data_IF_644939480923
#
_entry.id   IF_644939480923
#
_cell.length_a   1.000
_cell.length_b   1.000
_cell.length_c   1.000
_cell.angle_alpha   90.00
_cell.angle_beta   90.00
_cell.angle_gamma   90.00
#
_symmetry.space_group_name_H-M   'P 1'
#
loop_
_entity.id
_entity.type
_entity.pdbx_description
1 polymer ?
#
# COMPACT_ATOMS: atom_id res chain seq x y z
N UNK A 1 9.85 20.81 3.72
CA UNK A 1 9.78 20.70 5.13
C UNK A 1 8.33 20.66 5.05
N UNK A 2 7.33 21.57 5.15
CA UNK A 2 6.43 20.77 5.48
C UNK A 2 5.54 19.97 5.02
N UNK A 3 6.02 19.20 3.94
CA UNK A 3 5.45 18.00 3.67
C UNK A 3 5.98 16.62 4.46
N UNK A 4 7.29 16.68 5.04
CA UNK A 4 7.99 16.18 6.40
C UNK A 4 7.02 16.53 7.17
N UNK A 5 6.89 17.52 7.61
CA UNK A 5 6.97 17.24 8.73
C UNK A 5 4.89 17.34 9.23
N UNK A 6 4.63 17.17 7.98
CA UNK A 6 2.85 16.58 7.85
C UNK A 6 3.21 14.49 8.18
N UNK A 7 4.23 13.95 8.04
CA UNK A 7 4.53 12.92 8.32
C UNK A 7 4.95 12.53 9.81
N UNK A 8 5.92 13.08 9.92
CA UNK A 8 6.66 13.11 11.07
C UNK A 8 6.56 14.03 12.50
N UNK A 9 5.66 14.88 12.32
CA UNK A 9 5.55 15.99 13.07
C UNK A 9 6.34 17.67 13.10
N UNK A 10 6.46 18.43 13.99
CA UNK A 10 7.00 19.52 13.65
C UNK A 10 8.70 19.12 14.90
N UNK A 11 9.44 19.45 14.26
CA UNK A 11 10.81 19.14 15.10
C UNK A 11 11.23 19.68 16.55
N UNK A 12 11.62 19.00 17.16
CA UNK A 12 11.69 19.59 18.57
C UNK A 12 12.69 20.33 19.32
N UNK A 13 13.60 19.84 18.46
CA UNK A 13 15.11 20.29 18.32
C UNK A 13 16.13 20.64 17.36
N UNK A 14 17.02 21.68 17.68
CA UNK A 14 18.37 21.95 16.68
C UNK A 14 18.67 20.58 15.55
N UNK A 15 18.60 19.35 16.40
CA UNK A 15 19.28 18.02 15.49
C UNK A 15 18.24 17.45 14.85
N UNK A 16 17.11 17.84 14.86
CA UNK A 16 16.16 17.24 13.91
C UNK A 16 15.74 18.82 13.04
N UNK A 17 16.36 19.65 13.17
CA UNK A 17 15.79 20.88 12.37
C UNK A 17 14.60 22.22 13.05
N UNK A 18 14.79 21.75 13.83
CA UNK A 18 13.89 22.61 15.23
C UNK A 18 14.90 24.05 15.28
N UNK A 19 14.03 24.81 16.15
CA UNK A 19 14.96 26.69 16.58
C UNK A 19 15.93 26.09 17.75
N UNK A 20 17.00 26.32 18.12
CA UNK A 20 18.02 26.33 19.00
C UNK A 20 17.33 26.39 20.19
N UNK A 21 17.88 25.44 21.09
CA UNK A 21 17.30 25.76 22.57
C UNK A 21 18.80 25.73 23.29
N UNK A 22 18.95 25.97 24.28
CA UNK A 22 20.24 26.22 25.13
C UNK A 22 20.45 24.57 26.04
N UNK A 23 19.52 23.99 26.01
CA UNK A 23 19.83 22.39 26.11
C UNK A 23 20.50 21.38 25.17
N UNK A 24 20.04 22.12 24.07
CA UNK A 24 20.69 21.29 22.65
C UNK A 24 22.32 21.67 22.45
N UNK A 25 23.30 22.25 23.45
CA UNK A 25 24.43 22.75 23.08
C UNK A 25 24.85 21.92 24.40
N UNK A 26 24.16 20.99 24.82
CA UNK A 26 24.84 20.38 25.78
C UNK A 26 24.32 18.53 25.75
N UNK A 27 23.10 18.32 24.95
CA UNK A 27 22.70 17.11 25.08
C UNK A 27 22.38 17.22 23.32
N UNK A 28 22.79 15.39 22.87
CA UNK A 28 21.95 15.31 21.72
C UNK A 28 21.15 14.68 21.83
N UNK A 29 19.28 14.39 21.52
CA UNK A 29 18.36 14.00 21.53
C UNK A 29 18.36 13.43 20.21
N UNK A 30 17.43 12.05 20.46
CA UNK A 30 17.19 11.65 19.09
C UNK A 30 18.00 10.59 18.84
N UNK A 31 18.48 10.12 19.23
CA UNK A 31 19.80 8.78 18.28
C UNK A 31 19.20 7.26 18.14
N UNK A 32 18.60 7.03 19.18
CA UNK A 32 17.81 5.74 19.26
C UNK A 32 16.32 6.02 18.43
N UNK A 33 15.47 6.76 19.39
CA UNK A 33 14.29 7.01 19.04
C UNK A 33 14.07 7.21 17.47
N UNK A 34 14.73 8.07 17.09
CA UNK A 34 14.92 8.53 15.88
C UNK A 34 15.16 7.31 14.40
N UNK A 35 16.12 6.79 15.30
CA UNK A 35 16.68 5.27 14.37
C UNK A 35 15.88 4.73 14.37
N UNK A 36 14.59 4.85 15.48
CA UNK A 36 13.38 3.07 14.97
C UNK A 36 12.46 4.20 13.80
N UNK A 37 12.48 5.09 13.98
CA UNK A 37 11.86 5.38 13.48
C UNK A 37 12.02 5.97 11.07
N UNK A 38 13.19 5.12 11.24
CA UNK A 38 13.78 4.90 9.76
C UNK A 38 12.30 4.53 8.79
N UNK A 39 11.84 3.44 9.28
CA UNK A 39 10.69 3.03 8.31
C UNK A 39 9.41 3.96 8.01
N UNK A 40 9.86 5.14 8.58
CA UNK A 40 8.96 6.76 7.48
C UNK A 40 9.66 7.15 6.52
N UNK A 41 10.53 6.91 6.39
CA UNK A 41 11.29 6.97 5.02
C UNK A 41 10.81 7.52 3.90
N UNK A 42 10.18 6.14 3.46
CA UNK A 42 8.81 5.33 1.89
C UNK A 42 7.61 6.57 2.64
N UNK A 43 6.90 6.43 3.47
CA UNK A 43 6.07 7.19 3.65
C UNK A 43 6.41 8.99 3.69
N UNK A 44 7.44 9.69 4.16
CA UNK A 44 7.96 10.83 3.80
C UNK A 44 8.56 11.38 2.63
N UNK A 45 9.42 10.47 1.54
CA UNK A 45 8.97 10.47 0.13
C UNK A 45 8.25 10.71 -0.31
N UNK A 46 7.30 10.02 -0.18
CA UNK A 46 5.30 9.94 -1.08
C UNK A 46 5.14 11.70 -0.58
N UNK A 47 5.29 11.79 0.73
CA UNK A 47 4.51 13.37 1.00
C UNK A 47 5.34 14.70 0.41
N UNK A 48 6.75 14.49 0.34
CA UNK A 48 7.41 15.14 -0.61
C UNK A 48 6.91 15.29 -2.21
N UNK A 49 7.24 14.24 -3.01
CA UNK A 49 6.32 13.60 -4.39
C UNK A 49 4.72 14.76 -4.61
N UNK A 50 4.38 13.86 -3.68
CA UNK A 50 2.88 14.13 -3.85
C UNK A 50 2.72 15.60 -3.65
N UNK A 51 3.28 16.65 -2.98
CA UNK A 51 3.36 17.75 -2.69
C UNK A 51 3.86 18.61 -3.43
N UNK A 52 5.35 18.04 -4.44
CA UNK A 52 6.06 19.25 -4.91
C UNK A 52 6.19 18.82 -6.32
N UNK A 53 5.65 17.30 -6.99
CA UNK A 53 5.83 16.30 -8.36
C UNK A 53 7.21 15.21 -8.18
N UNK A 54 8.45 15.74 -6.95
CA UNK A 54 9.42 15.15 -7.20
C UNK A 54 9.81 14.66 -5.75
N UNK A 55 10.75 14.34 -5.74
CA UNK A 55 11.88 13.81 -4.30
C UNK A 55 13.05 15.08 -4.62
N UNK A 56 12.61 16.55 -4.17
CA UNK A 56 13.77 17.64 -4.43
C UNK A 56 14.84 17.19 -3.47
N UNK A 57 16.67 17.72 -3.97
CA UNK A 57 17.08 17.52 -3.07
C UNK A 57 17.14 18.26 -1.68
N UNK A 58 16.33 19.36 -1.35
CA UNK A 58 16.11 20.25 0.18
C UNK A 58 15.27 19.09 0.70
N UNK A 59 14.36 18.91 0.10
CA UNK A 59 13.21 17.72 0.77
C UNK A 59 13.73 16.53 1.56
N UNK A 60 14.69 15.75 0.25
CA UNK A 60 15.40 14.83 0.79
C UNK A 60 16.43 14.84 1.49
N UNK A 61 17.24 16.05 1.64
CA UNK A 61 18.14 16.89 2.88
C UNK A 61 17.68 16.61 4.40
N UNK A 62 16.23 16.97 4.45
CA UNK A 62 15.47 17.68 5.95
C UNK A 62 14.87 16.27 6.29
N UNK A 63 14.26 15.28 5.15
CA UNK A 63 14.18 13.92 5.95
C UNK A 63 15.19 13.40 6.40
N UNK A 64 16.16 13.27 5.39
CA UNK A 64 17.46 12.29 5.88
C UNK A 64 18.18 13.07 7.67
N UNK A 65 17.95 14.07 8.02
CA UNK A 65 17.97 14.81 9.03
C UNK A 65 17.49 13.98 9.99
N UNK A 66 15.98 14.94 9.89
CA UNK A 66 14.31 13.99 10.26
C UNK A 66 14.89 12.68 10.62
N UNK A 67 14.78 12.26 10.33
CA UNK A 67 15.40 10.34 10.44
C UNK A 67 16.84 9.79 11.00
N UNK A 68 17.57 10.58 11.04
CA UNK A 68 18.90 10.19 11.05
C UNK A 68 19.45 9.33 10.10
N UNK A 69 19.00 9.34 8.86
CA UNK A 69 19.14 8.45 7.63
C UNK A 69 20.57 9.10 6.70
N UNK A 70 21.47 8.48 6.47
CA UNK A 70 22.54 8.90 5.34
C UNK A 70 21.60 9.19 4.16
N UNK A 71 22.32 10.39 3.72
CA UNK A 71 21.63 11.22 2.35
C UNK A 71 22.30 9.95 1.42
N UNK A 72 23.33 9.51 1.23
CA UNK A 72 23.77 8.78 0.32
C UNK A 72 23.12 6.98 0.01
N UNK A 73 22.03 6.71 1.66
CA UNK A 73 21.24 5.42 1.59
C UNK A 73 19.87 5.81 1.24
N UNK A 74 19.50 6.99 1.84
CA UNK A 74 18.65 7.61 1.17
C UNK A 74 18.07 7.83 -0.17
N UNK A 75 19.13 8.49 -0.84
CA UNK A 75 19.32 8.55 -2.52
C UNK A 75 19.10 7.01 -3.16
N UNK A 76 19.98 6.02 -2.84
CA UNK A 76 20.19 4.83 -3.10
C UNK A 76 18.00 4.06 -3.04
N UNK A 77 17.53 4.46 -1.75
CA UNK A 77 16.13 4.29 -1.68
C UNK A 77 15.42 4.67 -3.18
N UNK A 78 15.54 6.13 -2.91
CA UNK A 78 14.55 6.99 -3.99
C UNK A 78 15.48 6.45 -5.04
N UNK A 79 16.01 6.23 -5.94
CA UNK A 79 16.96 5.91 -7.00
C UNK A 79 16.02 4.08 -7.69
N UNK A 80 16.01 3.58 -6.28
CA UNK A 80 15.62 2.17 -6.72
C UNK A 80 13.89 1.87 -6.90
N UNK A 81 13.24 2.83 -6.65
CA UNK A 81 11.56 2.91 -6.74
C UNK A 81 11.44 3.54 -8.26
N UNK A 82 10.77 2.63 -9.26
CA UNK A 82 10.42 3.93 -10.08
C UNK A 82 9.51 4.50 -10.15
N UNK A 83 8.91 4.49 -9.04
CA UNK A 83 7.65 6.11 -8.93
C UNK A 83 8.36 7.17 -8.25
N UNK A 84 9.69 7.37 -7.66
CA UNK A 84 9.87 8.67 -7.30
C UNK A 84 10.64 8.91 -8.31
N UNK A 85 10.63 10.33 -8.53
CA UNK A 85 11.30 11.33 -9.47
C UNK A 85 12.74 11.82 -9.26
N UNK A 86 13.72 11.87 -9.10
CA UNK A 86 14.84 12.09 -9.00
C UNK A 86 14.96 14.26 -9.38
N UNK A 87 14.23 14.02 -10.33
CA UNK A 87 14.28 15.27 -11.27
C UNK A 87 13.09 16.11 -11.24
N UNK A 88 12.68 17.30 -11.40
CA UNK A 88 12.05 18.27 -11.46
C UNK A 88 10.46 17.54 -12.22
N UNK A 89 9.83 17.30 -12.09
CA UNK A 89 8.27 16.59 -13.09
C UNK A 89 7.50 17.78 -13.17
N UNK A 90 6.48 17.51 -14.14
CA UNK A 90 5.95 18.70 -14.19
C UNK A 90 4.51 18.67 -13.26
N UNK A 91 3.49 19.07 -12.96
CA UNK A 91 2.39 18.39 -11.76
C UNK A 91 1.74 17.60 -11.94
N UNK A 92 1.27 17.51 -13.61
CA UNK A 92 0.48 16.33 -13.86
C UNK A 92 1.36 15.27 -14.63
N UNK A 93 1.35 14.30 -14.35
CA UNK A 93 1.62 13.16 -14.39
C UNK A 93 0.99 11.55 -15.04
N UNK A 94 0.87 11.37 -16.06
CA UNK A 94 -0.14 10.48 -16.71
C UNK A 94 0.63 9.14 -17.18
N UNK A 95 0.22 7.98 -16.56
CA UNK A 95 0.92 6.90 -16.76
C UNK A 95 0.09 5.95 -17.35
N UNK A 96 0.43 5.57 -18.31
CA UNK A 96 -0.42 4.64 -19.49
C UNK A 96 -0.03 3.34 -19.44
N UNK A 97 -0.62 2.64 -19.27
CA UNK A 97 -0.24 0.96 -18.84
C UNK A 97 0.04 0.38 -20.60
N UNK A 98 1.12 0.13 -20.85
CA UNK A 98 1.76 -1.00 -21.74
C UNK A 98 2.26 -2.18 -21.63
N UNK A 99 1.62 -2.85 -21.05
CA UNK A 99 1.70 -4.36 -20.51
C UNK A 99 0.64 -5.46 -21.51
N UNK A 100 0.75 -6.13 -21.63
CA UNK A 100 0.29 -7.20 -22.08
C UNK A 100 -1.17 -7.07 -22.35
N UNK A 101 -1.97 -7.02 -21.86
CA UNK A 101 -3.86 -6.64 -21.15
C UNK A 101 -3.59 -5.37 -22.56
N UNK A 102 -3.52 -4.35 -21.99
CA UNK A 102 -3.30 -3.19 -22.48
C UNK A 102 -3.01 -3.10 -23.67
N UNK A 103 -1.71 -3.89 -24.28
CA UNK A 103 -1.25 -4.00 -25.86
C UNK A 103 -2.30 -4.31 -26.33
N UNK A 104 -2.86 -5.76 -26.33
CA UNK A 104 -4.28 -6.21 -27.22
C UNK A 104 -5.26 -5.45 -27.09
N UNK A 105 -5.39 -4.43 -26.13
CA UNK A 105 -6.59 -3.50 -26.04
C UNK A 105 -6.13 -2.19 -26.49
N UNK A 106 -5.25 -1.78 -27.38
CA UNK A 106 -5.07 -0.67 -28.15
C UNK A 106 -3.58 0.27 -27.43
N UNK A 107 -2.90 -0.07 -26.77
CA UNK A 107 -2.18 0.90 -25.75
C UNK A 107 -0.93 0.87 -26.59
N UNK A 108 -0.80 0.40 -27.35
CA UNK A 108 0.70 0.57 -28.17
C UNK A 108 -0.17 1.96 -29.41
N UNK A 109 -0.78 2.15 -30.07
CA UNK A 109 -1.52 2.98 -30.93
C UNK A 109 -2.22 4.06 -30.06
N UNK A 110 -2.47 4.25 -28.64
CA UNK A 110 -2.74 5.12 -27.62
C UNK A 110 -1.26 5.78 -27.36
N UNK A 111 -0.06 5.22 -26.78
CA UNK A 111 1.14 5.56 -26.64
C UNK A 111 1.66 6.82 -27.96
N UNK A 112 1.70 5.71 -29.13
CA UNK A 112 2.33 6.59 -30.48
C UNK A 112 1.59 7.85 -30.45
N UNK A 113 -0.14 7.81 -30.55
CA UNK A 113 -0.85 8.71 -30.43
C UNK A 113 -0.19 10.00 -29.50
N UNK A 114 0.07 10.31 -28.50
CA UNK A 114 0.40 10.71 -27.73
C UNK A 114 1.81 11.27 -27.72
N UNK A 115 2.72 10.28 -27.96
CA UNK A 115 4.46 10.67 -29.08
C UNK A 115 4.42 11.15 -29.85
N UNK A 116 3.03 10.93 -30.85
CA UNK A 116 3.18 12.27 -31.77
C UNK A 116 2.71 13.83 -31.51
N UNK A 117 1.71 13.17 -30.31
CA UNK A 117 1.25 15.13 -29.76
C UNK A 117 1.82 16.36 -28.96
N UNK A 118 2.35 15.11 -27.80
CA UNK A 118 3.00 15.87 -26.52
C UNK A 118 4.78 15.41 -26.93
N UNK A 119 5.24 14.64 -27.59
CA UNK A 119 6.58 14.19 -27.47
C UNK A 119 6.76 12.85 -26.97
N UNK A 120 7.99 12.08 -26.48
CA UNK A 120 8.14 11.36 -26.14
C UNK A 120 7.88 10.88 -24.49
N UNK A 121 7.60 10.04 -24.07
CA UNK A 121 7.52 9.29 -23.16
C UNK A 121 8.33 10.20 -22.30
N UNK A 122 8.00 10.18 -20.68
CA UNK A 122 9.12 10.92 -19.33
C UNK A 122 8.78 12.87 -19.39
N UNK A 123 9.59 12.96 -18.69
CA UNK A 123 9.95 14.64 -18.70
C UNK A 123 10.18 15.25 -20.10
N UNK A 124 11.00 14.75 -21.11
CA UNK A 124 11.57 15.66 -22.10
C UNK A 124 10.10 15.94 -22.78
N UNK A 125 9.13 15.48 -23.01
CA UNK A 125 7.75 15.10 -23.36
C UNK A 125 6.67 15.87 -22.51
N UNK A 126 7.35 16.82 -22.19
CA UNK A 126 6.51 17.95 -21.07
C UNK A 126 5.43 18.63 -21.89
N UNK A 127 4.31 19.12 -21.44
CA UNK A 127 3.28 19.93 -22.34
C UNK A 127 2.26 20.63 -21.70
N UNK A 128 2.02 21.80 -21.53
CA UNK A 128 1.07 22.73 -20.67
C UNK A 128 1.29 22.28 -19.02
N UNK A 129 2.67 21.94 -18.87
CA UNK A 129 2.95 21.82 -17.35
C UNK A 129 1.94 20.24 -17.25
N UNK A 130 1.96 19.18 -17.71
CA UNK A 130 1.73 17.78 -17.63
C UNK A 130 2.73 16.88 -18.27
N UNK A 131 3.41 16.05 -18.24
CA UNK A 131 3.95 14.74 -18.86
C UNK A 131 3.06 13.47 -18.82
N UNK A 132 3.32 12.52 -19.95
CA UNK A 132 3.15 11.35 -19.74
C UNK A 132 4.11 10.09 -20.36
N UNK A 133 3.87 9.27 -19.33
CA UNK A 133 4.76 7.51 -19.02
C UNK A 133 4.02 6.62 -19.77
N UNK A 134 5.30 5.77 -20.32
CA UNK A 134 4.80 4.26 -20.10
C UNK A 134 4.91 3.86 -18.77
N UNK A 135 4.27 2.87 -18.39
CA UNK A 135 3.90 2.15 -17.85
C UNK A 135 3.34 0.25 -17.14
N UNK A 136 4.44 0.12 -16.69
CA UNK A 136 3.84 -1.52 -16.21
C UNK A 136 2.88 -1.83 -15.91
N UNK A 137 2.11 -3.01 -16.01
CA UNK A 137 0.57 -3.57 -15.55
C UNK A 137 0.37 -2.29 -14.77
N UNK A 138 -0.70 -1.86 -14.58
CA UNK A 138 -1.37 -0.90 -13.75
C UNK A 138 -2.48 -1.77 -12.79
N UNK A 139 -2.76 -2.88 -12.65
CA UNK A 139 -3.49 -4.09 -12.19
C UNK A 139 -4.98 -4.13 -12.61
N UNK A 140 -5.52 -3.28 -13.88
CA UNK A 140 -6.35 -2.91 -14.38
C UNK A 140 -7.16 -3.48 -15.76
N UNK A 141 -6.05 -4.65 -15.47
CA UNK A 141 -6.24 -5.63 -17.15
C UNK A 141 -8.14 -5.76 -17.17
N UNK A 142 -8.89 -5.96 -16.24
CA UNK A 142 -10.42 -6.29 -16.89
C UNK A 142 -10.61 -4.82 -17.23
N UNK A 143 -10.02 -3.31 -17.58
CA UNK A 143 -10.28 -2.19 -17.95
C UNK A 143 -9.80 -1.47 -18.57
N UNK A 144 -9.03 -2.39 -19.74
CA UNK A 144 -8.30 -1.81 -20.23
C UNK A 144 -8.69 -1.34 -21.77
N UNK A 145 -7.83 -0.18 -22.06
CA UNK A 145 -6.41 0.62 -21.78
C UNK A 145 -6.88 1.20 -20.65
N UNK A 146 -5.25 1.12 -19.96
CA UNK A 146 -5.34 1.59 -18.55
C UNK A 146 -4.75 2.45 -18.23
N UNK A 147 -4.97 3.89 -18.17
CA UNK A 147 -4.25 4.96 -17.54
C UNK A 147 -4.35 5.49 -16.05
N UNK A 148 -3.16 5.76 -15.15
CA UNK A 148 -2.75 6.21 -13.79
C UNK A 148 -2.72 7.58 -14.21
N UNK A 149 -3.21 8.32 -13.50
CA UNK A 149 -2.94 10.31 -13.54
C UNK A 149 -3.20 10.72 -11.84
N UNK A 150 -1.88 11.51 -11.65
CA UNK A 150 -1.12 11.74 -10.48
C UNK A 150 -0.89 13.28 -10.58
N UNK A 151 -1.51 14.15 -9.82
CA UNK A 151 -1.75 15.58 -10.17
C UNK A 151 -1.30 15.74 -8.58
N UNK A 152 0.65 16.77 -9.26
CA UNK A 152 1.34 16.86 -7.46
C UNK A 152 0.81 18.45 -7.00
N UNK A 153 0.65 18.50 -5.61
CA UNK A 153 0.59 19.85 -5.17
C UNK A 153 -0.41 20.15 -3.99
N UNK A 154 -0.86 20.90 -3.15
CA UNK A 154 -1.52 21.14 -1.82
C UNK A 154 -2.65 20.20 -1.80
N UNK A 155 -3.53 20.07 -2.57
CA UNK A 155 -4.24 19.36 -2.78
C UNK A 155 -4.25 18.19 -3.66
N UNK A 156 -3.12 16.84 -3.59
CA UNK A 156 -2.45 15.71 -4.25
C UNK A 156 -3.81 15.21 -4.74
N UNK A 157 -4.22 14.68 -6.10
CA UNK A 157 -5.10 14.06 -6.34
C UNK A 157 -4.45 13.04 -7.11
N UNK A 158 -4.95 11.64 -7.31
CA UNK A 158 -4.80 10.55 -7.72
C UNK A 158 -5.69 9.94 -8.34
N UNK A 159 -6.31 9.37 -9.66
CA UNK A 159 -7.41 8.87 -10.53
C UNK A 159 -7.04 7.69 -11.72
N UNK A 160 -7.72 7.24 -12.61
CA UNK A 160 -8.16 6.49 -13.19
C UNK A 160 -8.47 6.64 -14.19
N UNK A 161 -8.42 6.74 -15.75
CA UNK A 161 -9.18 6.40 -16.59
C UNK A 161 -9.25 4.63 -16.96
N UNK A 162 -10.43 4.22 -17.31
CA UNK A 162 -10.73 2.96 -18.13
C UNK A 162 -11.20 2.88 -19.17
N UNK A 163 -10.89 1.77 -19.87
CA UNK A 163 -10.88 1.70 -21.36
C UNK A 163 -10.43 3.20 -22.28
N UNK A 164 -9.57 3.40 -22.04
CA UNK A 164 -9.14 4.82 -22.29
C UNK A 164 -8.68 4.87 -23.79
N UNK A 165 -9.38 6.04 -24.19
CA UNK A 165 -9.47 6.90 -25.39
C UNK A 165 -8.49 7.64 -25.48
N UNK A 166 -7.16 7.85 -26.62
CA UNK A 166 -6.57 8.98 -27.12
C UNK A 166 -7.05 10.42 -26.80
N UNK A 167 -8.51 10.20 -27.61
CA UNK A 167 -9.01 12.07 -27.09
C UNK A 167 -9.36 12.45 -25.79
N UNK A 168 -9.21 11.41 -24.67
CA UNK A 168 -9.69 11.90 -23.70
C UNK A 168 -8.32 12.21 -23.27
N UNK A 169 -7.44 11.31 -23.01
CA UNK A 169 -6.17 11.17 -22.15
C UNK A 169 -5.26 12.52 -22.56
N UNK A 170 -5.17 12.59 -24.19
CA UNK A 170 -4.64 14.18 -24.74
C UNK A 170 -5.85 15.48 -24.05
N UNK A 171 -6.87 15.80 -23.90
CA UNK A 171 -7.96 16.59 -23.49
C UNK A 171 -7.15 16.97 -22.03
N UNK A 172 -7.10 15.59 -20.82
CA UNK A 172 -6.44 15.77 -19.76
C UNK A 172 -5.19 16.14 -19.69
N UNK A 173 -3.73 15.75 -20.64
CA UNK A 173 -2.98 16.41 -20.51
C UNK A 173 -2.71 18.04 -21.16
N UNK A 174 -3.96 17.96 -21.61
CA UNK A 174 -4.25 19.74 -22.25
C UNK A 174 -4.72 20.27 -21.02
N UNK A 175 -4.89 20.05 -19.80
CA UNK A 175 -5.21 20.42 -18.61
C UNK A 175 -6.85 20.02 -18.26
N UNK A 176 -7.56 19.72 -19.04
CA UNK A 176 -9.22 19.14 -18.76
C UNK A 176 -9.29 18.91 -17.42
N UNK A 177 -10.55 18.13 -16.99
CA UNK A 177 -10.71 17.57 -16.29
C UNK A 177 -10.38 15.96 -16.46
N UNK A 178 -10.35 15.14 -15.45
CA UNK A 178 -9.87 13.69 -16.32
C UNK A 178 -11.51 13.14 -15.61
N UNK A 179 -11.97 12.13 -16.37
CA UNK A 179 -13.45 11.61 -15.91
C UNK A 179 -13.14 10.90 -14.79
N UNK A 180 -14.49 10.72 -13.83
CA UNK A 180 -14.59 9.52 -12.97
C UNK A 180 -14.44 8.06 -13.57
N UNK A 181 -13.64 7.22 -13.20
CA UNK A 181 -13.91 6.21 -13.80
C UNK A 181 -15.22 5.43 -13.11
N UNK A 182 -16.18 4.91 -13.84
CA UNK A 182 -17.60 4.39 -13.33
C UNK A 182 -17.07 2.70 -12.98
N UNK A 183 -17.38 2.20 -12.02
CA UNK A 183 -16.88 1.50 -11.01
C UNK A 183 -17.72 -0.07 -11.85
N UNK A 184 -17.71 -0.05 -13.32
CA UNK A 184 -18.58 -1.41 -14.46
C UNK A 184 -17.27 -2.36 -14.52
N UNK A 185 -17.52 -3.27 -13.27
CA UNK A 185 -16.98 -4.81 -13.54
C UNK A 185 -17.51 -5.39 -14.67
N UNK A 186 -16.53 -6.12 -14.92
CA UNK A 186 -17.16 -7.58 -16.03
C UNK A 186 -18.07 -8.32 -15.09
N UNK A 187 -19.41 -8.60 -16.17
CA UNK A 187 -20.71 -9.15 -15.52
C UNK A 187 -20.21 -10.83 -14.81
N UNK A 188 -20.25 -10.82 -14.05
CA UNK A 188 -20.14 -12.29 -13.18
C UNK A 188 -21.41 -12.91 -12.71
N UNK A 189 -21.84 -14.59 -13.40
CA UNK A 189 -23.12 -14.82 -12.42
C UNK A 189 -22.75 -15.18 -10.82
N UNK A 190 -23.51 -14.36 -10.22
CA UNK A 190 -23.29 -13.93 -8.74
C UNK A 190 -23.19 -14.92 -7.58
N UNK A 191 -24.74 -16.07 -7.92
CA UNK A 191 -25.09 -17.02 -7.12
C UNK A 191 -23.62 -17.92 -6.35
N UNK A 192 -22.45 -17.75 -7.00
CA UNK A 192 -21.51 -18.68 -7.15
C UNK A 192 -20.09 -18.03 -6.43
N UNK A 193 -20.11 -16.59 -6.18
CA UNK A 193 -19.11 -15.78 -5.78
C UNK A 193 -19.04 -16.03 -4.21
N UNK A 194 -18.07 -16.62 -4.04
CA UNK A 194 -17.87 -16.84 -2.45
C UNK A 194 -17.14 -15.06 -1.59
N UNK A 195 -15.76 -14.93 -2.50
CA UNK A 195 -15.14 -13.70 -1.71
C UNK A 195 -16.07 -12.35 -2.50
N UNK A 196 -15.97 -12.51 -3.56
CA UNK A 196 -17.10 -11.49 -3.68
C UNK A 196 -18.65 -11.10 -3.86
N UNK A 197 -18.78 -11.97 -3.21
CA UNK A 197 -20.70 -12.33 -2.69
C UNK A 197 -21.33 -10.78 -1.97
N UNK A 198 -20.73 -10.23 -1.93
CA UNK A 198 -21.19 -8.65 -1.02
C UNK A 198 -20.24 -7.57 -1.98
N UNK A 199 -19.31 -7.67 -3.43
CA UNK A 199 -19.38 -6.86 -4.16
C UNK A 199 -20.75 -6.11 -5.17
N UNK A 200 -20.84 -4.71 -4.92
CA UNK A 200 -21.76 -4.78 -5.30
C UNK A 200 -23.42 -4.48 -5.24
N UNK A 201 -23.03 -5.04 -4.08
CA UNK A 201 -24.19 -5.11 -2.84
C UNK A 201 -24.45 -4.27 -2.03
N UNK A 202 -23.34 -4.31 -1.45
CA UNK A 202 -23.21 -3.04 -0.06
C UNK A 202 -22.30 -1.83 -1.03
N UNK A 203 -22.39 -0.92 -0.35
CA UNK A 203 -21.84 0.60 -0.03
C UNK A 203 -19.89 0.10 0.66
N UNK A 204 -19.14 0.02 -0.38
CA UNK A 204 -17.50 -0.37 -0.10
C UNK A 204 -16.91 0.38 1.51
N UNK A 205 -17.73 1.74 1.50
CA UNK A 205 -16.67 2.92 2.32
C UNK A 205 -18.07 2.94 3.44
N UNK A 206 -19.13 1.96 4.27
CA UNK A 206 -19.87 2.54 4.99
C UNK A 206 -19.91 0.79 5.71
N UNK A 207 -19.25 1.38 7.03
CA UNK A 207 -19.03 -0.10 8.26
C UNK A 207 -20.34 -0.97 8.38
N UNK A 208 -21.61 0.75 8.74
CA UNK A 208 -23.26 -0.08 8.69
C UNK A 208 -23.71 -0.94 7.37
N UNK A 209 -23.68 -0.65 6.65
CA UNK A 209 -23.85 -1.14 5.12
C UNK A 209 -22.67 -2.31 5.32
N UNK A 210 -21.77 -3.07 6.02
CA UNK A 210 -20.86 -3.86 6.17
C UNK A 210 -21.53 -4.96 6.93
N UNK A 211 -21.66 -3.90 8.18
CA UNK A 211 -22.59 -5.03 9.40
C UNK A 211 -23.74 -5.61 8.91
N UNK A 212 -24.62 -4.28 8.31
CA UNK A 212 -26.06 -4.62 8.31
C UNK A 212 -26.20 -6.80 7.02
N UNK A 213 -24.61 -6.61 5.97
CA UNK A 213 -24.25 -7.88 5.16
C UNK A 213 -23.85 -8.83 5.57
N UNK A 214 -23.89 -8.83 7.51
CA UNK A 214 -23.23 -10.10 8.22
C UNK A 214 -22.03 -9.72 8.35
N UNK A 215 -21.11 -8.63 8.26
CA UNK A 215 -20.09 -8.27 8.67
C UNK A 215 -19.62 -8.45 10.17
N UNK A 216 -18.99 -8.69 10.49
CA UNK A 216 -18.19 -9.28 12.22
C UNK A 216 -18.94 -10.69 12.44
N UNK A 217 -19.35 -11.34 11.94
CA UNK A 217 -19.72 -12.71 12.05
C UNK A 217 -18.77 -13.40 12.12
N UNK A 218 -17.99 -13.23 10.93
CA UNK A 218 -16.49 -14.41 11.27
C UNK A 218 -15.81 -14.31 12.60
N UNK A 219 -15.53 -12.64 12.70
CA UNK A 219 -15.00 -12.25 14.04
C UNK A 219 -15.77 -12.86 15.64
N UNK A 220 -16.41 -12.72 15.21
CA UNK A 220 -17.36 -13.14 16.63
C UNK A 220 -17.29 -14.84 16.61
N UNK A 221 -17.23 -15.56 15.56
CA UNK A 221 -16.64 -17.15 15.74
C UNK A 221 -15.87 -17.29 15.66
N UNK A 222 -14.45 -16.36 15.69
CA UNK A 222 -13.39 -16.54 15.75
C UNK A 222 -12.56 -16.31 17.31
N UNK A 223 -13.51 -15.25 17.94
CA UNK A 223 -13.65 -15.35 19.35
C UNK A 223 -14.39 -16.19 20.15
N UNK A 224 -15.38 -17.24 19.70
CA UNK A 224 -16.07 -18.18 20.20
C UNK A 224 -14.74 -19.48 20.29
N UNK A 225 -14.29 -19.38 19.17
CA UNK A 225 -13.41 -20.65 18.84
C UNK A 225 -11.88 -20.38 19.64
N UNK A 226 -11.35 -19.10 19.88
CA UNK A 226 -10.11 -18.79 20.77
C UNK A 226 -8.94 -19.02 19.61
N UNK A 227 -7.57 -18.88 19.79
CA UNK A 227 -6.85 -18.90 18.57
C UNK A 227 -6.38 -20.07 18.32
N UNK A 228 -6.23 -20.71 18.87
CA UNK A 228 -5.93 -22.62 18.64
C UNK A 228 -7.03 -22.97 17.94
N UNK A 229 -8.04 -22.71 18.19
CA UNK A 229 -9.57 -23.33 17.55
C UNK A 229 -9.37 -22.55 15.89
N UNK A 230 -8.84 -21.33 15.72
CA UNK A 230 -8.87 -20.58 14.51
C UNK A 230 -8.12 -21.20 14.07
N UNK A 231 -6.90 -21.41 14.35
CA UNK A 231 -5.73 -22.38 13.36
C UNK A 231 -6.09 -23.79 13.62
N UNK A 232 -6.70 -24.05 13.54
CA UNK A 232 -7.77 -25.67 13.97
C UNK A 232 -8.40 -25.69 12.92
N UNK A 233 -9.46 -24.85 12.34
CA UNK A 233 -9.90 -24.70 11.63
C UNK A 233 -9.71 -24.36 10.06
N UNK A 234 -8.51 -23.74 9.88
CA UNK A 234 -7.68 -22.90 8.91
C UNK A 234 -6.98 -24.44 8.59
N UNK A 235 -6.87 -24.89 9.23
CA UNK A 235 -5.44 -26.31 9.26
C UNK A 235 -6.77 -27.64 8.90
N UNK A 236 -7.88 -27.51 8.73
CA UNK A 236 -9.07 -28.51 8.60
C UNK A 236 -9.45 -28.31 7.57
N UNK A 237 -9.75 -26.42 7.26
CA UNK A 237 -10.04 -26.50 5.48
C UNK A 237 -9.10 -26.93 4.70
N UNK A 238 -7.52 -27.20 5.09
CA UNK A 238 -6.68 -26.83 4.43
C UNK A 238 -6.62 -25.75 3.22
N UNK A 239 -6.37 -24.57 3.64
CA UNK A 239 -6.24 -23.46 2.83
C UNK A 239 -5.28 -23.17 3.02
N UNK A 240 -4.49 -23.05 1.70
CA UNK A 240 -3.95 -22.45 1.13
C UNK A 240 -2.99 -20.89 0.36
N UNK A 241 -1.83 -20.95 0.70
CA UNK A 241 -1.95 -19.42 0.49
C UNK A 241 -2.34 -19.30 -1.47
N UNK A 242 -2.91 -17.73 -1.17
CA UNK A 242 -3.39 -17.33 -2.71
C UNK A 242 -2.38 -16.43 -3.34
N UNK A 243 -1.29 -16.02 -3.09
CA UNK A 243 -0.05 -15.27 -3.44
C UNK A 243 0.97 -16.01 -4.81
N UNK A 244 0.36 -17.28 -4.90
CA UNK A 244 1.05 -18.46 -5.92
C UNK A 244 2.05 -19.13 -5.32
N UNK A 245 2.59 -19.27 -3.54
CA UNK A 245 3.74 -20.24 -3.48
C UNK A 245 2.40 -21.33 -2.65
N UNK A 246 1.45 -21.35 -2.46
CA UNK A 246 0.45 -22.23 -1.69
C UNK A 246 0.65 -23.29 -0.94
N UNK A 247 1.45 -22.06 0.39
CA UNK A 247 1.74 -22.73 1.58
C UNK A 247 0.91 -23.16 2.24
N UNK A 248 0.35 -23.69 2.93
CA UNK A 248 -0.35 -23.89 3.86
C UNK A 248 -0.45 -22.98 5.08
N UNK A 249 -1.91 -22.48 5.08
CA UNK A 249 -2.03 -21.35 5.87
C UNK A 249 -2.03 -21.80 7.39
N UNK A 250 -2.63 -22.61 7.62
CA UNK A 250 -3.03 -22.90 8.86
C UNK A 250 -1.07 -23.43 9.52
N UNK A 251 -0.31 -24.00 9.13
CA UNK A 251 0.51 -24.36 9.48
C UNK A 251 1.83 -23.35 10.05
N UNK A 252 1.25 -22.39 8.97
CA UNK A 252 2.45 -20.73 8.77
C UNK A 252 1.72 -20.49 9.99
N UNK A 253 0.34 -20.04 10.47
CA UNK A 253 0.02 -19.37 11.56
C UNK A 253 0.44 -19.95 12.91
N UNK A 254 -0.09 -21.28 13.09
CA UNK A 254 0.75 -21.90 13.97
C UNK A 254 2.48 -22.03 14.71
N UNK A 255 2.99 -21.78 13.08
CA UNK A 255 4.32 -21.52 13.35
C UNK A 255 4.66 -20.08 14.54
N UNK A 256 4.38 -18.92 13.59
CA UNK A 256 3.84 -17.64 14.25
C UNK A 256 3.39 -17.96 15.18
N UNK A 257 2.48 -18.45 15.88
CA UNK A 257 1.59 -18.07 17.19
C UNK A 257 2.63 -18.90 18.08
N UNK A 258 3.27 -20.01 18.13
CA UNK A 258 3.86 -20.59 18.65
C UNK A 258 5.34 -19.81 19.20
N UNK A 259 5.91 -19.39 18.40
CA UNK A 259 7.09 -18.57 18.56
C UNK A 259 7.01 -17.33 20.01
N UNK A 260 8.29 -17.56 20.85
CA UNK A 260 7.89 -17.24 22.39
C UNK A 260 8.51 -15.68 22.26
N UNK A 261 9.56 -15.18 20.82
CA UNK A 261 9.82 -13.88 20.93
C UNK A 261 8.78 -12.94 20.38
N UNK A 262 9.00 -11.70 20.98
CA UNK A 262 7.46 -10.72 21.06
C UNK A 262 8.20 -9.32 20.31
N UNK A 263 7.50 -8.60 19.89
CA UNK A 263 6.19 -8.50 19.32
C UNK A 263 6.07 -9.34 18.29
N UNK A 264 4.92 -10.07 17.60
CA UNK A 264 4.49 -10.11 16.83
C UNK A 264 3.99 -9.89 15.49
N UNK A 265 4.17 -9.63 14.26
CA UNK A 265 3.88 -8.47 12.81
C UNK A 265 3.16 -9.35 12.19
N UNK A 266 1.57 -9.03 11.31
CA UNK A 266 0.94 -9.24 10.67
C UNK A 266 1.71 -8.76 9.38
N UNK A 267 1.64 -8.98 8.13
CA UNK A 267 1.71 -8.07 6.87
C UNK A 267 0.81 -8.66 5.87
N UNK A 268 0.17 -8.01 5.47
CA UNK A 268 -0.92 -8.03 4.44
C UNK A 268 -0.14 -7.52 3.19
N UNK A 269 -0.16 -8.47 2.01
CA UNK A 269 0.74 -8.23 0.95
C UNK A 269 -0.34 -7.77 0.10
N UNK A 270 -0.61 -6.38 -0.29
CA UNK A 270 -1.25 -5.98 -1.45
C UNK A 270 -0.66 -5.40 -3.05
N UNK A 271 0.64 -6.18 -2.56
CA UNK A 271 1.45 -5.52 -3.60
C UNK A 271 1.48 -6.53 -5.35
N UNK A 272 -0.01 -6.35 -5.26
CA UNK A 272 -0.32 -7.46 -6.61
C UNK A 272 0.34 -6.85 -8.26
N UNK A 273 1.47 -6.91 -8.19
CA UNK A 273 2.26 -6.53 -9.00
C UNK A 273 2.09 -7.72 -10.27
N UNK A 274 1.96 -9.12 -10.33
CA UNK A 274 2.13 -9.76 -11.48
C UNK A 274 1.26 -9.36 -12.82
N UNK A 275 1.59 -9.14 -14.03
CA UNK A 275 0.42 -8.70 -15.03
C UNK A 275 -0.76 -9.90 -15.13
N UNK A 276 -1.69 -8.69 -15.66
CA UNK A 276 -3.20 -9.50 -15.34
C UNK A 276 -3.48 -10.13 -14.40
N UNK A 277 -3.05 -9.64 -12.99
CA UNK A 277 -3.95 -9.70 -11.73
C UNK A 277 -4.61 -8.86 -11.18
N UNK A 278 -5.79 -8.94 -10.48
CA UNK A 278 -6.51 -7.75 -10.10
C UNK A 278 -7.54 -8.06 -8.86
N UNK A 279 -7.35 -9.28 -8.64
CA UNK A 279 -8.23 -10.10 -7.85
C UNK A 279 -8.07 -8.90 -6.06
N UNK A 280 -6.98 -8.73 -6.12
CA UNK A 280 -6.75 -8.02 -4.58
C UNK A 280 -7.25 -7.01 -4.73
N UNK A 281 -6.90 -5.88 -5.98
CA UNK A 281 -7.94 -4.45 -6.25
C UNK A 281 -8.89 -4.78 -5.64
N UNK A 282 -9.94 -6.07 -6.56
CA UNK A 282 -11.21 -5.85 -6.58
C UNK A 282 -11.95 -6.35 -5.09
N UNK A 283 -11.06 -6.99 -4.54
CA UNK A 283 -11.48 -7.25 -2.91
C UNK A 283 -11.41 -6.24 -2.30
N UNK A 284 -10.37 -5.58 -2.09
CA UNK A 284 -10.10 -3.78 -1.07
C UNK A 284 -10.92 -3.33 -1.71
N UNK A 285 -11.01 -2.76 -2.76
CA UNK A 285 -12.31 -1.81 -3.24
C UNK A 285 -13.29 -1.98 -3.83
N UNK A 286 -14.39 -3.48 -3.27
CA UNK A 286 -15.26 -3.75 -3.11
C UNK A 286 -15.94 -4.24 -1.55
N UNK A 287 -14.70 -4.72 -1.02
CA UNK A 287 -14.94 -5.04 0.51
C UNK A 287 -14.31 -5.06 1.86
N UNK A 288 -13.73 -3.88 1.59
CA UNK A 288 -12.41 -2.78 2.39
C UNK A 288 -12.64 -3.71 3.33
N UNK A 289 -13.68 -3.41 4.20
CA UNK A 289 -14.05 -4.21 5.93
C UNK A 289 -13.80 -5.22 6.13
N UNK A 290 -13.90 -6.61 5.48
CA UNK A 290 -13.58 -7.52 5.38
C UNK A 290 -12.52 -8.17 5.54
N UNK A 291 -11.49 -7.60 4.73
CA UNK A 291 -9.70 -7.50 5.14
C UNK A 291 -9.73 -7.29 6.43
N UNK A 292 -9.97 -6.02 6.62
CA UNK A 292 -9.41 -5.52 8.30
C UNK A 292 -10.33 -6.32 9.38
N UNK A 293 -11.26 -6.76 9.26
CA UNK A 293 -12.22 -8.17 10.16
C UNK A 293 -11.02 -9.26 9.70
N UNK A 294 -10.14 -9.80 8.41
CA UNK A 294 -9.92 -11.19 8.58
C UNK A 294 -8.80 -10.61 9.09
N UNK A 295 -7.72 -9.53 9.15
CA UNK A 295 -6.56 -9.20 9.85
C UNK A 295 -6.24 -8.92 11.39
N UNK A 296 -7.57 -8.59 11.65
CA UNK A 296 -7.75 -8.44 13.23
C UNK A 296 -8.34 -10.16 13.54
N UNK A 297 -8.63 -10.48 13.16
CA UNK A 297 -8.90 -12.47 13.23
C UNK A 297 -7.36 -13.13 13.32
N UNK A 298 -6.57 -12.87 12.29
CA UNK A 298 -5.34 -13.37 11.93
C UNK A 298 -4.63 -12.98 13.42
N UNK A 299 -4.50 -11.48 13.70
CA UNK A 299 -3.93 -10.58 14.28
C UNK A 299 -4.19 -11.85 15.99
N UNK A 300 -5.35 -11.73 16.33
CA UNK A 300 -6.07 -12.52 17.53
C UNK A 300 -5.20 -13.75 17.75
N UNK A 301 -5.34 -14.43 16.44
CA UNK A 301 -5.28 -15.76 16.61
C UNK A 301 -3.12 -16.15 16.89
N UNK A 302 -2.63 -15.64 16.37
CA UNK A 302 -1.48 -16.05 16.38
C UNK A 302 -0.99 -14.25 17.46
N UNK A 303 -1.55 -13.52 18.29
CA UNK A 303 -0.82 -12.75 18.77
C UNK A 303 -0.11 -12.01 18.03
N UNK A 304 -0.31 -11.59 16.99
CA UNK A 304 -0.12 -10.03 16.49
C UNK A 304 -0.24 -9.06 16.98
N UNK A 305 0.35 -8.11 17.50
CA UNK A 305 -0.07 -6.92 17.82
C UNK A 305 0.20 -5.43 16.88
N UNK A 306 0.76 -5.88 15.88
CA UNK A 306 0.85 -4.66 14.74
C UNK A 306 0.66 -5.36 13.32
N UNK A 307 -0.01 -4.51 12.65
CA UNK A 307 -0.45 -5.08 11.66
C UNK A 307 -0.11 -4.01 10.23
N UNK A 308 0.66 -4.72 9.07
CA UNK A 308 0.95 -3.80 8.22
C UNK A 308 0.21 -4.19 7.13
N UNK A 309 -0.43 -3.64 6.44
CA UNK A 309 -1.22 -3.75 4.62
C UNK A 309 -0.59 -2.77 4.01
N UNK A 310 0.56 -3.41 2.61
CA UNK A 310 1.41 -2.51 2.42
C UNK A 310 0.26 -2.55 0.83
N UNK A 311 0.09 -1.71 0.35
CA UNK A 311 -0.74 -1.68 -1.19
C UNK A 311 0.35 -1.20 -2.07
N UNK A 312 0.05 -1.58 -3.29
CA UNK A 312 1.12 -0.63 -4.42
C UNK A 312 0.52 0.65 -4.91
N UNK A 313 1.31 1.54 -5.54
CA UNK A 313 0.94 2.73 -5.31
C UNK A 313 0.22 2.79 -6.48
N UNK A 314 -0.12 1.68 -7.52
CA UNK A 314 -0.94 1.92 -8.61
C UNK A 314 -2.91 1.79 -8.17
N UNK A 315 -2.63 1.69 -7.13
CA UNK A 315 -4.10 1.17 -6.14
C UNK A 315 -4.54 2.47 -5.06
N UNK A 316 -4.75 3.47 -5.77
CA UNK A 316 -5.19 5.04 -5.16
C UNK A 316 -6.20 4.46 -4.55
N UNK A 317 -7.45 3.99 -5.04
CA UNK A 317 -8.58 3.72 -4.74
C UNK A 317 -8.95 2.54 -3.51
N UNK A 318 -8.43 1.62 -3.74
CA UNK A 318 -8.07 0.45 -2.73
C UNK A 318 -7.33 1.02 -1.89
N UNK A 319 -6.38 1.83 -2.01
CA UNK A 319 -5.64 2.39 -0.62
C UNK A 319 -6.45 3.20 0.39
N UNK A 320 -7.48 4.28 -0.25
CA UNK A 320 -8.12 5.40 0.53
C UNK A 320 -9.52 4.54 0.89
N UNK A 321 -9.89 3.50 0.47
CA UNK A 321 -11.00 2.70 1.18
C UNK A 321 -10.38 1.57 2.07
N UNK A 322 -9.34 0.98 2.25
CA UNK A 322 -8.82 0.69 2.76
C UNK A 322 -8.65 1.56 4.36
N UNK A 323 -7.63 2.44 3.89
CA UNK A 323 -7.65 3.82 5.10
C UNK A 323 -8.80 4.02 5.55
N UNK A 324 -9.91 4.17 5.14
CA UNK A 324 -11.03 4.38 5.77
C UNK A 324 -11.35 3.38 6.71
N UNK A 325 -11.45 2.41 5.96
CA UNK A 325 -12.35 0.95 6.84
C UNK A 325 -11.47 0.87 8.38
N UNK A 326 -10.10 1.00 8.03
CA UNK A 326 -9.41 0.71 9.32
C UNK A 326 -9.77 2.01 10.01
N UNK A 327 -9.89 3.31 9.75
CA UNK A 327 -10.43 4.44 10.47
C UNK A 327 -11.83 3.56 11.32
N UNK A 328 -12.71 3.22 10.37
CA UNK A 328 -13.92 3.06 11.05
C UNK A 328 -13.77 2.17 11.89
N UNK A 329 -13.31 0.84 11.29
CA UNK A 329 -12.88 -0.21 12.73
C UNK A 329 -12.51 0.57 13.94
N UNK A 330 -11.06 1.23 13.75
CA UNK A 330 -10.69 1.60 14.79
C UNK A 330 -11.82 2.30 15.43
N UNK A 331 -12.25 3.81 15.21
CA UNK A 331 -13.56 4.35 15.61
C UNK A 331 -14.54 3.30 16.47
N UNK A 332 -15.26 1.71 15.87
CA UNK A 332 -16.10 1.00 16.59
C UNK A 332 -15.09 0.02 17.64
N UNK A 333 -14.05 0.37 18.10
CA UNK A 333 -13.52 -0.38 18.58
C UNK A 333 -13.13 -2.01 17.80
N UNK A 334 -13.31 -2.08 16.91
CA UNK A 334 -12.51 -3.36 16.56
C UNK A 334 -10.48 -3.53 16.10
N UNK A 335 -10.22 -2.00 16.72
CA UNK A 335 -8.63 -1.79 16.40
C UNK A 335 -8.39 -1.38 17.36
N UNK A 336 -7.21 -0.81 17.85
CA UNK A 336 -6.47 -0.04 19.10
C UNK A 336 -5.98 -1.39 20.56
N UNK A 337 -6.42 -0.20 21.58
CA UNK A 337 -5.36 -1.00 22.72
C UNK A 337 -6.23 -2.49 23.50
N UNK A 338 -7.80 -2.42 22.89
CA UNK A 338 -8.32 -3.53 23.09
C UNK A 338 -10.02 -3.80 22.36
N UNK A 339 -9.51 -4.55 21.56
CA UNK A 339 -9.98 -4.91 20.44
C UNK A 339 -11.53 -6.21 21.02
N UNK A 340 -12.13 -4.75 20.48
CA UNK A 340 -13.69 -5.72 20.96
C UNK A 340 -14.08 -5.98 22.21
N UNK A 341 -13.06 -5.43 23.89
CA UNK A 341 -13.77 -5.64 24.61
C UNK A 341 -12.49 -7.09 25.39
N UNK A 342 -11.73 -7.86 24.61
CA UNK A 342 -11.28 -8.41 24.53
C UNK A 342 -9.80 -8.80 25.25
N UNK A 343 -9.20 -7.43 25.77
CA UNK A 343 -7.93 -7.11 26.29
C UNK A 343 -6.69 -6.68 25.39
N UNK A 344 -7.12 -7.61 24.34
CA UNK A 344 -5.90 -7.74 23.15
C UNK A 344 -5.54 -5.92 22.48
N UNK A 345 -4.27 -6.09 22.10
CA UNK A 345 -4.24 -5.07 21.04
C UNK A 345 -3.84 -5.20 19.88
N UNK A 346 -4.53 -4.66 19.05
CA UNK A 346 -4.01 -4.57 17.80
C UNK A 346 -4.34 -3.69 16.47
N UNK A 347 -3.32 -3.00 16.07
CA UNK A 347 -3.57 -1.79 15.05
C UNK A 347 -2.98 -2.39 13.73
N UNK A 348 -3.59 -1.61 12.73
CA UNK A 348 -3.42 -1.60 11.22
C UNK A 348 -2.44 -0.07 10.90
N UNK A 349 -1.59 -0.52 9.83
CA UNK A 349 -0.84 0.82 9.22
C UNK A 349 -1.12 0.20 8.11
N UNK A 350 -1.56 1.34 6.95
CA UNK A 350 -1.13 1.13 5.35
C UNK A 350 0.04 1.86 5.17
N UNK A 351 0.18 1.28 3.92
CA UNK A 351 1.98 1.17 3.88
C UNK A 351 1.37 1.68 1.98
N UNK A 352 1.56 2.64 1.15
CA UNK A 352 1.84 2.76 -0.02
C UNK A 352 3.29 2.26 -0.13
N UNK A 353 3.32 1.49 -1.24
CA UNK A 353 4.89 1.22 -2.47
C UNK A 353 4.78 1.78 -3.27
N UNK A 354 6.30 1.96 -3.83
CA UNK A 354 6.86 2.85 -4.42
C UNK A 354 7.17 2.55 -6.07
N UNK A 355 6.41 1.15 -6.62
CA UNK A 355 6.07 0.90 -8.02
C UNK A 355 7.49 -0.14 -7.89
N UNK A 356 7.63 -1.17 -7.33
CA UNK A 356 8.85 -1.83 -7.37
C UNK A 356 8.45 -3.53 -7.45
N UNK A 357 7.83 -3.60 -8.50
CA UNK A 357 7.63 -5.91 -8.82
C UNK A 357 8.00 -6.26 -7.46
N UNK A 358 9.21 -6.47 -7.53
CA UNK A 358 9.87 -7.06 -6.60
C UNK A 358 9.57 -6.75 -5.10
N UNK A 359 8.91 -6.11 -4.59
CA UNK A 359 8.25 -6.12 -3.54
C UNK A 359 7.05 -6.69 -3.43
N UNK A 360 6.56 -7.30 -3.87
CA UNK A 360 5.72 -8.37 -4.08
C UNK A 360 6.12 -9.65 -3.54
N UNK A 361 7.74 -9.96 -3.56
CA UNK A 361 8.25 -11.08 -2.55
C UNK A 361 8.32 -10.67 -1.04
N UNK A 362 8.49 -11.91 -0.29
CA UNK A 362 7.85 -11.41 1.06
C UNK A 362 9.25 -10.69 1.84
N UNK A 363 10.56 -10.92 1.95
CA UNK A 363 11.14 -10.13 2.40
C UNK A 363 11.70 -9.10 1.78
N UNK A 364 11.80 -8.71 0.72
CA UNK A 364 11.98 -6.92 -0.49
C UNK A 364 10.66 -6.60 0.30
N UNK A 365 9.22 -6.83 0.41
CA UNK A 365 8.55 -6.06 0.96
C UNK A 365 8.33 -5.75 2.55
N UNK A 366 9.31 -6.21 3.30
CA UNK A 366 9.89 -5.93 4.76
C UNK A 366 10.69 -5.06 4.82
N UNK A 367 11.78 -4.82 3.43
CA UNK A 367 12.83 -3.89 3.43
C UNK A 367 11.86 -2.68 3.06
N UNK A 368 10.79 -2.68 2.46
CA UNK A 368 9.97 -1.86 1.39
C UNK A 368 9.48 -0.80 2.95
N UNK A 369 8.77 -1.38 4.09
CA UNK A 369 8.29 -1.44 4.91
C UNK A 369 9.24 -0.60 5.87
N UNK A 370 10.33 -1.03 6.02
CA UNK A 370 11.39 -1.03 6.72
C UNK A 370 11.98 0.70 6.37
N UNK A 371 11.68 1.10 5.32
CA UNK A 371 12.50 2.07 4.52
C UNK A 371 13.74 1.89 3.90
N UNK A 372 14.23 0.94 3.14
CA UNK A 372 15.15 0.17 2.49
C UNK A 372 15.01 0.07 1.64
N UNK A 373 15.71 -0.48 0.63
CA UNK A 373 15.47 -0.45 -0.76
C UNK A 373 15.02 -2.01 -0.71
N UNK A 374 13.88 -2.16 -1.43
CA UNK A 374 12.94 -3.17 -1.73
C UNK A 374 13.61 -4.89 -2.36
N UNK A 375 14.76 -4.81 -1.63
CA UNK A 375 15.85 -6.02 -2.12
C UNK A 375 15.61 -7.71 -1.15
N UNK A 376 15.42 -8.65 -1.97
CA UNK A 376 14.89 -9.99 -1.05
C UNK A 376 15.81 -10.35 -0.14
N UNK A 377 15.86 -10.60 0.96
CA UNK A 377 16.81 -11.05 2.37
C UNK A 377 17.44 -12.50 1.32
N UNK A 378 18.63 -12.99 2.33
CA UNK A 378 18.95 -14.27 2.21
C UNK A 378 17.81 -14.66 3.30
N UNK A 379 17.67 -16.57 3.33
CA UNK A 379 16.86 -17.27 3.64
C UNK A 379 17.76 -18.57 4.15
N UNK A 380 18.11 -18.99 5.48
CA UNK A 380 17.15 -18.28 6.87
C UNK A 380 18.37 -17.18 7.24
N UNK A 381 17.67 -16.38 8.48
CA UNK A 381 16.19 -16.78 8.85
C UNK A 381 14.70 -16.88 7.97
N UNK A 382 13.71 -17.40 8.50
CA UNK A 382 12.48 -17.49 7.60
C UNK A 382 11.69 -16.66 8.10
N UNK A 383 10.98 -15.82 7.51
CA UNK A 383 9.74 -14.09 8.48
C UNK A 383 9.33 -15.31 9.64
N UNK A 384 8.89 -16.34 9.62
CA UNK A 384 8.01 -16.65 11.27
C UNK A 384 9.13 -16.57 12.02
N UNK A 385 10.40 -16.35 11.84
CA UNK A 385 11.51 -16.19 13.15
C UNK A 385 12.04 -15.05 13.28
N UNK A 386 11.93 -14.33 12.16
CA UNK A 386 12.64 -12.77 12.26
C UNK A 386 12.00 -12.43 10.70
N UNK A 387 11.32 -11.50 10.89
CA UNK A 387 10.70 -11.29 9.46
C UNK A 387 10.76 -9.59 9.79
N UNK A 388 9.68 -8.57 9.80
CA UNK A 388 9.51 -7.27 9.77
C UNK A 388 10.59 -6.62 11.05
N UNK A 389 10.80 -5.64 11.11
CA UNK A 389 11.83 -5.36 12.03
C UNK A 389 12.54 -6.65 12.79
N UNK A 390 13.36 -7.53 11.97
CA UNK A 390 13.52 -8.78 12.91
C UNK A 390 12.61 -9.69 13.81
N UNK A 391 11.56 -9.74 13.72
CA UNK A 391 10.36 -9.86 14.23
C UNK A 391 9.47 -11.26 13.79
N UNK A 392 9.12 -12.15 14.89
CA UNK A 392 8.03 -13.02 13.87
C UNK A 392 7.12 -12.36 13.49
N UNK A 393 7.03 -12.66 12.02
CA UNK A 393 6.30 -12.21 11.36
C UNK A 393 5.14 -13.03 10.54
N UNK A 394 3.94 -13.01 10.18
CA UNK A 394 3.09 -13.79 9.67
C UNK A 394 2.80 -12.55 8.46
N UNK A 395 2.90 -13.75 6.96
CA UNK A 395 2.38 -12.72 6.10
C UNK A 395 1.87 -13.37 5.43
N UNK A 396 0.84 -12.80 5.02
CA UNK A 396 -0.65 -13.69 3.94
C UNK A 396 -0.68 -12.36 2.21
N UNK A 397 -1.27 -13.27 1.49
CA UNK A 397 -1.88 -12.31 0.39
C UNK A 397 -3.34 -11.99 0.53
N UNK A 398 -3.94 -10.80 -0.13
CA UNK A 398 -5.07 -10.36 0.29
C UNK A 398 -5.80 -11.18 0.35
N UNK A 399 -6.04 -11.99 -0.75
CA UNK A 399 -7.36 -13.22 -0.91
C UNK A 399 -7.21 -14.79 0.33
N UNK A 400 -5.73 -14.91 0.77
CA UNK A 400 -5.69 -15.91 1.64
C UNK A 400 -6.51 -15.24 2.86
N UNK A 401 -6.31 -14.29 3.26
CA UNK A 401 -7.01 -13.60 4.48
C UNK A 401 -8.80 -13.83 4.66
N UNK A 402 -9.31 -13.49 3.45
CA UNK A 402 -10.35 -13.01 3.25
C UNK A 402 -10.96 -14.54 2.54
#
# INVERSE_FOLDING_TARGET
MQAVDAVLGQPHSLWEGGERAPSDDHLARGGRETRSQRHLLLPVLHSIQDRVGWVSRGGLEYACRRLSVPPAEAYGVVTFYDRFATDKRPPLAVHVCDDVACKCAGADELCAALESAFGPSGPSGSHSGAAWYRSPCLGLCDQAPAVLMERSGMGHVEGRITHAESAVVREVLDGGEWPQAEAAGIPQPRSELRLLRRAGEIDPESFDSYRAAGGYSAFRRALELGPEGVIRELTDAKLLGRGGAAFPTGRKWDAVARTPVRPHHLVTNADESEPGTFKDRVLMERDPFAIVEAMTIAALATGCERGYLYVRTEYPLARHRIEHAVGQARAHGFLGDDVAGTGAHFDIEVRRGAGAYICGEETALFNSIEGKRGEPRNKPPFPVQAGLFGKPTLVNNVETLM
#
